data_IF_224841448535
#
_entry.id   IF_224841448535
#
_cell.length_a   1.000
_cell.length_b   1.000
_cell.length_c   1.000
_cell.angle_alpha   90.00
_cell.angle_beta   90.00
_cell.angle_gamma   90.00
#
_symmetry.space_group_name_H-M   'P 1'
#
loop_
_entity.id
_entity.type
_entity.pdbx_description
1 polymer ?
#
# COMPACT_ATOMS: atom_id res chain seq x y z
N UNK A 1 -5.61 0.20 16.15
CA UNK A 1 -6.12 0.39 15.20
C UNK A 1 -7.76 0.67 14.44
N UNK A 2 -8.20 1.34 13.90
CA UNK A 2 -9.10 1.27 13.03
C UNK A 2 -9.84 0.28 12.20
N UNK A 3 -10.71 -0.62 11.96
CA UNK A 3 -10.90 -1.36 11.04
C UNK A 3 -11.82 -1.07 10.69
N UNK A 4 -12.46 -0.53 8.76
CA UNK A 4 -13.39 -0.33 8.50
C UNK A 4 -13.42 -1.73 7.37
N UNK A 5 -14.36 -2.63 6.87
CA UNK A 5 -14.81 -3.70 6.29
C UNK A 5 -15.99 -3.43 5.61
N UNK A 6 -16.08 -4.57 4.62
CA UNK A 6 -17.05 -3.94 3.41
C UNK A 6 -17.27 -5.66 2.56
N UNK A 7 -18.51 -5.73 2.19
CA UNK A 7 -18.80 -7.51 1.78
C UNK A 7 -19.26 -8.36 2.78
N UNK A 8 -19.67 -9.92 2.68
CA UNK A 8 -20.17 -10.09 3.59
C UNK A 8 -18.43 -10.99 4.04
N UNK A 9 -18.47 -10.80 5.40
CA UNK A 9 -17.33 -11.68 6.32
C UNK A 9 -17.07 -13.14 6.29
N UNK A 10 -18.09 -14.09 5.89
CA UNK A 10 -17.62 -15.44 4.81
C UNK A 10 -17.05 -15.62 3.60
N UNK A 11 -16.75 -14.09 3.26
CA UNK A 11 -16.42 -14.49 1.47
C UNK A 11 -15.24 -14.10 1.72
N UNK A 12 -14.43 -14.78 0.88
CA UNK A 12 -12.97 -14.98 0.90
C UNK A 12 -12.19 -13.59 1.06
N UNK A 13 -11.63 -13.01 2.18
CA UNK A 13 -10.73 -12.04 2.77
C UNK A 13 -10.09 -11.55 1.44
N UNK A 14 -9.82 -10.15 1.77
CA UNK A 14 -8.97 -8.93 1.00
C UNK A 14 -8.64 -8.23 1.91
N UNK A 15 -7.29 -8.04 2.52
CA UNK A 15 -6.63 -7.10 3.30
C UNK A 15 -6.26 -5.74 2.55
N UNK A 16 -6.12 -4.78 2.77
CA UNK A 16 -5.49 -3.64 2.46
C UNK A 16 -4.93 -2.47 3.72
N UNK A 17 -3.52 -2.71 3.17
CA UNK A 17 -2.84 -2.03 4.27
C UNK A 17 -2.37 0.36 3.13
N UNK A 18 -2.86 0.78 3.58
CA UNK A 18 -2.64 1.90 3.54
C UNK A 18 -1.42 2.86 3.25
N UNK A 19 -1.26 3.57 2.27
CA UNK A 19 -0.26 4.49 2.17
C UNK A 19 0.22 5.69 3.13
N UNK A 20 0.89 6.57 3.00
CA UNK A 20 1.16 7.79 4.30
C UNK A 20 0.25 8.49 3.94
N UNK A 21 -0.01 9.17 5.39
CA UNK A 21 -0.71 10.38 4.76
C UNK A 21 -2.07 10.64 4.68
N UNK A 22 -2.82 8.89 4.51
CA UNK A 22 -4.39 9.18 4.46
C UNK A 22 -4.56 7.85 5.58
N UNK A 23 -6.05 7.53 5.90
CA UNK A 23 -6.76 6.20 6.31
C UNK A 23 -6.94 4.94 5.61
N UNK A 24 -7.00 4.17 6.37
CA UNK A 24 -7.61 3.07 5.49
C UNK A 24 -8.72 2.92 4.68
N UNK A 25 -9.71 3.72 5.13
CA UNK A 25 -10.71 4.31 4.02
C UNK A 25 -10.58 4.75 2.67
N UNK A 26 -8.97 4.78 2.26
CA UNK A 26 -8.75 5.48 1.23
C UNK A 26 -8.52 3.92 0.13
N UNK A 27 -8.69 2.95 0.33
CA UNK A 27 -9.02 2.26 -0.15
C UNK A 27 -10.46 1.39 -0.52
N UNK A 28 -11.23 2.35 0.20
CA UNK A 28 -12.97 1.92 0.26
C UNK A 28 -13.47 2.38 -1.39
N UNK A 29 -12.52 3.19 -2.08
CA UNK A 29 -13.25 2.87 -3.74
C UNK A 29 -13.12 2.08 -4.30
N UNK A 30 -12.12 1.55 -3.96
CA UNK A 30 -11.32 -0.01 -4.66
C UNK A 30 -12.07 -1.25 -4.09
N UNK A 31 -12.36 -1.32 -2.53
CA UNK A 31 -13.00 -2.12 -1.82
C UNK A 31 -14.64 -2.51 -2.65
N UNK A 32 -15.28 -1.23 -2.90
CA UNK A 32 -16.57 -1.13 -3.06
C UNK A 32 -16.87 -1.90 -4.13
N UNK A 33 -16.04 -2.29 -4.99
CA UNK A 33 -15.82 -2.93 -6.20
C UNK A 33 -15.49 -4.25 -6.16
N UNK A 34 -15.54 -4.96 -5.01
CA UNK A 34 -15.01 -6.04 -4.98
C UNK A 34 -15.52 -6.75 -3.53
N UNK A 35 -16.89 -5.45 -2.81
CA UNK A 35 -17.57 -6.63 -1.72
C UNK A 35 -18.78 -7.38 -2.25
N UNK A 36 -18.70 -7.71 -3.29
CA UNK A 36 -19.75 -8.65 -3.77
C UNK A 36 -19.14 -9.73 -3.89
N UNK A 37 -18.35 -9.75 -3.46
CA UNK A 37 -17.29 -11.56 -3.56
C UNK A 37 -16.26 -11.69 -3.21
N UNK A 38 -15.91 -10.30 -2.06
CA UNK A 38 -14.92 -10.42 -0.95
C UNK A 38 -15.33 -9.36 0.00
N UNK A 39 -14.90 -10.23 0.94
CA UNK A 39 -15.08 -9.60 2.39
C UNK A 39 -13.12 -8.45 2.56
N UNK A 40 -13.63 -7.21 1.88
CA UNK A 40 -12.62 -6.54 2.35
C UNK A 40 -12.79 -5.68 3.40
N UNK A 41 -11.32 -5.84 4.14
CA UNK A 41 -10.88 -5.27 5.57
C UNK A 41 -10.03 -4.11 5.47
N UNK A 42 -10.06 -2.86 5.69
CA UNK A 42 -9.27 -1.42 5.46
C UNK A 42 -8.88 -1.51 7.03
N UNK A 43 -7.50 -1.72 7.42
CA UNK A 43 -7.34 -1.26 8.75
C UNK A 43 -6.64 0.37 8.60
N UNK A 44 -6.78 1.20 9.75
CA UNK A 44 -5.98 2.40 9.98
C UNK A 44 -5.09 2.19 10.67
N UNK A 45 -4.18 2.65 10.45
CA UNK A 45 -2.75 2.79 11.01
C UNK A 45 -3.05 3.40 12.76
N UNK A 46 -2.56 3.37 13.82
CA UNK A 46 -2.37 3.81 15.12
C UNK A 46 -2.18 5.31 15.00
N UNK A 47 -1.15 5.53 13.82
CA UNK A 47 -0.63 6.83 13.23
C UNK A 47 -1.78 7.39 12.84
N UNK A 48 -2.70 6.89 12.43
CA UNK A 48 -4.43 7.63 12.21
C UNK A 48 -5.08 8.22 12.58
N UNK A 49 -4.97 6.83 13.63
CA UNK A 49 -6.24 7.27 14.62
C UNK A 49 -6.17 8.14 15.91
N UNK A 50 -7.63 9.20 16.12
CA UNK A 50 -7.30 9.80 16.89
C UNK A 50 -7.53 9.05 18.70
N UNK A 51 -6.70 9.65 19.16
CA UNK A 51 -6.60 9.01 20.11
C UNK A 51 -5.42 8.02 20.72
N UNK A 52 -5.01 7.37 20.06
CA UNK A 52 -4.11 6.42 20.28
C UNK A 52 -2.54 6.71 19.69
N UNK A 53 -2.13 5.84 19.50
CA UNK A 53 0.07 6.19 19.96
C UNK A 53 0.02 5.08 18.68
N UNK A 54 1.07 5.33 17.85
CA UNK A 54 1.89 4.52 17.23
C UNK A 54 2.80 3.42 18.44
N UNK A 55 2.61 2.18 18.25
CA UNK A 55 4.00 2.27 19.60
C UNK A 55 5.00 1.23 18.74
N UNK A 56 4.53 0.44 17.78
CA UNK A 56 5.67 -0.36 16.69
C UNK A 56 5.44 -0.97 15.65
N UNK A 57 5.99 -1.21 14.33
CA UNK A 57 5.20 -2.37 13.22
C UNK A 57 4.78 -3.63 13.71
N UNK A 58 5.44 -4.15 14.73
CA UNK A 58 5.19 -5.36 15.39
C UNK A 58 3.85 -5.46 16.48
N UNK A 59 3.37 -4.25 17.19
CA UNK A 59 1.83 -3.89 17.74
C UNK A 59 0.70 -4.04 16.81
N UNK A 60 0.91 -3.05 15.35
CA UNK A 60 0.12 -2.90 14.41
C UNK A 60 0.00 -4.21 13.59
N UNK A 61 0.85 -5.22 13.43
CA UNK A 61 0.66 -6.48 12.70
C UNK A 61 -0.01 -7.36 13.72
N UNK A 62 0.52 -7.29 15.34
CA UNK A 62 -0.17 -8.23 16.50
C UNK A 62 -2.10 -7.78 16.35
N UNK A 63 -2.20 -6.75 15.84
CA UNK A 63 -3.95 -5.79 15.84
C UNK A 63 -4.31 -6.21 15.13
N UNK A 64 -4.01 -6.49 13.37
CA UNK A 64 -4.30 -6.77 12.39
C UNK A 64 -4.55 -8.38 12.63
N UNK A 65 -3.60 -9.02 13.33
CA UNK A 65 -3.63 -10.41 13.25
C UNK A 65 -5.12 -11.00 14.09
N UNK A 66 -5.06 -9.89 15.83
CA UNK A 66 -6.27 -10.20 16.21
C UNK A 66 -7.54 -9.86 15.66
N UNK A 67 -7.55 -8.85 15.11
CA UNK A 67 -8.68 -8.83 14.15
C UNK A 67 -8.98 -10.01 13.53
N UNK A 68 -8.43 -10.37 11.94
CA UNK A 68 -8.63 -11.12 11.60
C UNK A 68 -8.90 -12.66 12.70
N UNK A 69 -8.63 -13.18 13.41
CA UNK A 69 -9.14 -13.98 14.12
C UNK A 69 -10.24 -13.87 14.56
N UNK A 70 -10.99 -12.61 15.12
CA UNK A 70 -11.76 -12.33 15.72
C UNK A 70 -12.93 -12.46 14.71
N UNK A 71 -12.90 -12.16 13.54
CA UNK A 71 -13.60 -11.88 12.06
C UNK A 71 -13.70 -13.44 11.55
N UNK A 72 -13.17 -14.65 12.14
CA UNK A 72 -12.64 -16.00 12.10
C UNK A 72 -12.19 -16.17 10.59
N UNK A 73 -11.47 -15.11 9.91
CA UNK A 73 -10.81 -15.29 8.77
C UNK A 73 -9.73 -16.32 8.79
N UNK A 74 -9.62 -17.21 8.21
CA UNK A 74 -9.15 -18.44 8.10
C UNK A 74 -7.55 -18.64 6.59
N UNK A 75 -7.88 -17.74 5.69
CA UNK A 75 -6.72 -17.62 4.73
C UNK A 75 -7.23 -15.72 4.03
N UNK A 76 -6.68 -15.49 3.22
CA UNK A 76 -6.53 -14.11 2.23
C UNK A 76 -6.60 -14.62 1.40
N UNK A 77 -7.48 -14.12 0.66
CA UNK A 77 -7.47 -14.05 -1.02
C UNK A 77 -6.50 -13.30 -2.18
N UNK A 78 -6.24 -11.80 -1.11
CA UNK A 78 -5.64 -10.91 -1.39
C UNK A 78 -4.93 -10.23 -0.30
N UNK A 79 -3.51 -9.85 -0.10
CA UNK A 79 -3.20 -8.64 0.30
C UNK A 79 -2.70 -7.54 -0.49
N UNK A 80 -3.20 -6.11 -0.32
CA UNK A 80 -2.79 -5.13 -1.33
C UNK A 80 -2.25 -4.07 -0.21
N UNK A 81 -1.08 -3.79 -0.45
CA UNK A 81 -0.71 -2.98 0.18
C UNK A 81 0.15 -1.48 -0.41
N UNK A 82 -0.39 -0.41 -0.33
CA UNK A 82 0.57 1.16 -1.29
C UNK A 82 1.07 1.30 -0.71
N UNK A 83 2.09 1.88 -0.46
CA UNK A 83 3.49 2.80 -0.52
C UNK A 83 3.95 2.29 0.46
N UNK A 84 3.89 3.22 1.76
CA UNK A 84 4.70 2.76 3.43
C UNK A 84 3.95 1.38 3.73
N UNK A 85 2.48 1.36 3.09
CA UNK A 85 2.01 -0.31 4.01
C UNK A 85 2.46 -1.04 3.36
N UNK A 86 3.61 -1.26 2.25
CA UNK A 86 4.52 -2.30 1.73
C UNK A 86 5.15 -2.90 3.08
N UNK A 87 5.62 -1.42 3.92
CA UNK A 87 6.22 -2.12 4.79
C UNK A 87 5.69 -3.03 6.02
N UNK A 88 4.14 -2.67 6.74
CA UNK A 88 3.66 -2.89 7.41
C UNK A 88 3.26 -4.68 6.93
N UNK A 89 2.63 -4.41 5.25
CA UNK A 89 2.49 -5.77 4.80
C UNK A 89 3.41 -6.95 4.89
N UNK A 90 4.67 -6.37 4.37
CA UNK A 90 5.67 -7.28 4.18
C UNK A 90 6.02 -8.07 5.92
N UNK A 91 6.13 -6.82 7.05
CA UNK A 91 6.19 -7.68 8.58
C UNK A 91 4.96 -8.29 8.74
N UNK A 92 3.75 -8.08 8.36
CA UNK A 92 2.78 -8.92 8.30
C UNK A 92 2.49 -10.42 7.68
N UNK A 93 3.33 -10.67 6.79
CA UNK A 93 3.66 -11.74 5.65
C UNK A 93 4.71 -12.88 6.27
N UNK A 94 5.51 -11.90 6.69
CA UNK A 94 6.78 -12.77 7.22
C UNK A 94 6.48 -13.65 9.07
N UNK A 95 5.33 -12.88 9.42
CA UNK A 95 5.04 -12.71 11.24
C UNK A 95 3.74 -14.15 10.97
N UNK A 96 2.53 -14.13 10.05
CA UNK A 96 1.42 -14.81 9.37
C UNK A 96 1.66 -15.94 9.44
N UNK A 97 0.96 -16.62 9.96
CA UNK A 97 -0.01 -18.34 10.08
C UNK A 97 -0.56 -18.38 8.73
N UNK A 98 -1.90 -17.38 8.42
CA UNK A 98 -2.82 -17.37 7.63
C UNK A 98 -2.10 -17.82 6.06
N UNK A 99 -2.75 -18.69 5.14
CA UNK A 99 -2.32 -18.93 3.97
C UNK A 99 -2.96 -17.52 3.04
N UNK A 100 -2.02 -17.19 2.95
CA UNK A 100 -2.17 -15.89 1.65
C UNK A 100 -2.02 -16.70 0.17
N UNK A 101 -2.95 -16.08 -0.43
CA UNK A 101 -3.31 -16.38 -1.79
C UNK A 101 -2.18 -15.43 -2.71
N UNK A 102 -2.55 -14.24 -3.25
CA UNK A 102 -1.54 -13.10 -3.38
C UNK A 102 -1.39 -12.23 -2.88
N UNK A 103 -0.16 -11.37 -3.31
CA UNK A 103 0.30 -9.94 -2.80
C UNK A 103 0.15 -9.25 -3.81
N UNK A 104 -0.50 -8.00 -3.63
CA UNK A 104 -0.23 -6.78 -4.72
C UNK A 104 0.23 -5.38 -3.42
N UNK A 105 1.54 -5.24 -4.43
CA UNK A 105 2.23 -3.83 -3.64
C UNK A 105 1.76 -2.98 -4.41
N UNK A 106 1.35 -1.35 -4.49
CA UNK A 106 0.62 -0.88 -5.72
C UNK A 106 1.78 0.32 -4.78
N UNK A 107 3.04 0.71 -5.79
CA UNK A 107 4.08 1.99 -5.24
C UNK A 107 4.66 1.34 -4.54
N UNK A 108 4.97 0.26 -3.77
CA UNK A 108 5.23 -0.10 -2.56
C UNK A 108 6.72 0.50 -2.28
N UNK A 109 7.05 1.05 -0.81
CA UNK A 109 8.09 1.96 -0.47
C UNK A 109 9.49 0.71 -0.23
N UNK A 110 10.00 0.57 -1.00
CA UNK A 110 11.14 -0.19 -0.44
C UNK A 110 12.58 0.78 -0.42
N UNK A 111 12.08 1.53 -0.40
CA UNK A 111 13.37 2.42 0.24
C UNK A 111 14.27 2.40 1.44
N UNK A 112 15.34 2.05 0.96
CA UNK A 112 16.24 2.19 2.15
C UNK A 112 17.13 3.58 2.35
N UNK A 113 16.28 4.32 3.61
CA UNK A 113 16.61 5.30 4.32
C UNK A 113 17.57 4.87 5.37
N UNK A 114 18.92 5.87 5.33
CA UNK A 114 19.30 5.75 6.90
C UNK A 114 18.60 6.66 8.18
N UNK A 115 18.76 6.34 9.43
CA UNK A 115 18.27 7.10 10.75
C UNK A 115 18.32 8.61 10.56
N UNK A 116 19.40 9.14 10.11
CA UNK A 116 19.55 10.21 10.05
C UNK A 116 19.23 11.26 9.17
N UNK A 117 18.91 10.60 8.56
CA UNK A 117 17.55 10.93 7.20
C UNK A 117 16.44 10.85 7.62
N UNK A 118 15.67 9.98 8.03
CA UNK A 118 14.16 9.64 8.58
C UNK A 118 14.37 10.72 9.48
N UNK A 119 15.26 10.89 10.53
CA UNK A 119 15.00 12.12 11.81
C UNK A 119 15.06 13.33 10.99
N UNK A 120 15.91 13.46 10.04
CA UNK A 120 15.57 14.97 9.20
C UNK A 120 14.07 15.32 8.22
N UNK A 121 13.25 14.40 7.69
CA UNK A 121 12.58 13.88 7.31
C UNK A 121 11.39 14.40 7.90
N UNK A 122 11.30 13.50 9.05
CA UNK A 122 10.21 13.57 9.96
C UNK A 122 9.62 15.11 9.79
N UNK A 123 9.84 15.87 10.33
CA UNK A 123 9.49 17.82 10.40
C UNK A 123 8.45 17.98 9.18
N UNK A 124 9.43 17.76 8.22
CA UNK A 124 8.86 18.08 6.87
C UNK A 124 7.60 17.11 6.46
N UNK A 125 7.51 15.79 6.46
CA UNK A 125 6.46 14.85 6.44
C UNK A 125 5.19 15.50 7.43
N UNK A 126 5.68 15.57 8.32
CA UNK A 126 4.50 16.07 9.66
C UNK A 126 3.97 17.43 8.95
N UNK A 127 4.44 18.65 8.74
CA UNK A 127 4.19 19.78 8.38
C UNK A 127 3.34 19.03 6.78
N UNK A 128 3.78 19.18 6.18
CA UNK A 128 3.00 18.45 4.87
C UNK A 128 1.62 17.85 5.04
N UNK A 129 1.59 16.72 5.53
CA UNK A 129 0.37 16.25 6.07
C UNK A 129 -0.35 17.09 6.96
N UNK A 130 0.05 17.11 7.61
CA UNK A 130 -0.88 18.99 8.70
C UNK A 130 -1.24 19.67 7.55
N UNK A 131 -0.78 20.42 7.02
CA UNK A 131 -1.13 21.13 6.06
C UNK A 131 -2.49 20.98 4.70
N UNK A 132 -2.34 19.48 4.51
CA UNK A 132 -3.46 18.84 4.03
C UNK A 132 -5.31 19.10 5.08
N UNK A 133 -4.35 19.00 6.36
CA UNK A 133 -6.04 19.03 7.26
C UNK A 133 -6.30 20.33 7.66
N UNK A 134 -5.07 21.62 7.58
CA UNK A 134 -5.62 23.16 8.08
C UNK A 134 -6.25 23.49 6.98
N UNK A 135 -5.56 23.04 5.74
CA UNK A 135 -5.88 23.77 4.38
C UNK A 135 -7.14 22.89 3.80
N UNK A 136 -7.87 22.26 4.49
CA UNK A 136 -9.09 21.13 4.49
C UNK A 136 -8.56 20.82 2.43
N UNK A 137 -7.50 20.18 2.26
CA UNK A 137 -7.07 19.61 1.50
C UNK A 137 -6.96 20.92 0.13
N UNK A 138 -6.64 22.06 0.16
CA UNK A 138 -6.89 22.95 -0.97
C UNK A 138 -5.05 22.78 -1.00
N UNK A 139 -3.84 22.13 -0.31
CA UNK A 139 -2.58 21.85 -0.89
C UNK A 139 -2.22 20.54 -1.44
N UNK A 140 -3.41 19.51 -1.62
CA UNK A 140 -3.13 18.82 -2.21
C UNK A 140 -2.35 18.22 -3.46
N UNK A 141 -2.73 19.19 -4.59
CA UNK A 141 -2.13 19.37 -5.76
C UNK A 141 -0.79 19.71 -5.48
N UNK A 142 -0.39 20.87 -5.34
CA UNK A 142 1.12 20.90 -4.62
C UNK A 142 1.59 20.08 -4.06
N UNK A 143 1.42 19.08 -2.95
CA UNK A 143 2.09 18.03 -2.29
C UNK A 143 2.68 16.81 -3.08
N UNK A 144 1.64 16.26 -3.75
CA UNK A 144 0.93 15.52 -4.62
C UNK A 144 0.24 15.63 -5.64
N UNK A 145 1.04 14.88 -6.93
CA UNK A 145 0.31 15.10 -8.43
C UNK A 145 -1.21 14.73 -8.53
N UNK A 146 -1.45 14.30 -6.81
CA UNK A 146 -3.38 13.74 -7.51
C UNK A 146 -4.48 15.57 -7.59
N UNK A 147 -5.11 15.13 -8.29
CA UNK A 147 -6.30 16.13 -8.35
C UNK A 147 -7.65 15.75 -8.15
N UNK A 148 -7.70 14.38 -7.92
CA UNK A 148 -8.98 13.61 -7.27
C UNK A 148 -9.34 13.69 -6.30
N UNK A 149 -10.34 14.88 -6.03
CA UNK A 149 -10.69 15.48 -4.34
C UNK A 149 -11.70 14.17 -3.73
N UNK A 150 -11.96 12.95 -4.28
CA UNK A 150 -12.69 11.27 -3.68
C UNK A 150 -11.62 11.29 -2.77
N UNK A 151 -10.38 11.50 -2.64
CA UNK A 151 -9.09 10.82 -1.52
C UNK A 151 -9.05 12.24 -0.68
N UNK A 152 -9.30 13.71 -0.81
CA UNK A 152 -9.14 14.22 0.26
C UNK A 152 -9.57 14.31 1.44
N UNK A 153 -10.92 13.59 1.69
CA UNK A 153 -11.87 13.27 3.22
C UNK A 153 -10.40 12.53 4.04
N UNK A 154 -10.01 11.26 3.25
CA UNK A 154 -8.81 10.47 4.20
C UNK A 154 -7.68 11.08 4.39
N UNK A 155 -7.48 12.11 3.27
CA UNK A 155 -6.06 12.62 4.00
C UNK A 155 -5.70 13.81 5.30
N UNK A 156 -7.16 14.36 4.97
CA UNK A 156 -7.90 15.24 6.05
C UNK A 156 -7.81 14.65 7.55
N UNK A 157 -8.52 13.57 7.42
CA UNK A 157 -9.17 12.39 8.72
C UNK A 157 -7.64 12.03 9.07
N UNK A 158 -6.51 11.37 8.46
CA UNK A 158 -5.14 11.52 8.52
C UNK A 158 -4.42 12.33 9.49
N UNK A 159 -4.46 13.46 8.80
CA UNK A 159 -3.51 14.99 8.93
C UNK A 159 -4.17 15.31 10.69
N UNK A 160 -5.76 15.39 10.55
CA UNK A 160 -6.56 15.64 12.00
C UNK A 160 -5.65 14.65 13.41
N UNK A 161 -6.14 13.57 12.80
CA UNK A 161 -5.28 12.38 13.63
C UNK A 161 -3.91 12.51 14.29
N UNK A 162 -3.33 12.72 13.25
CA UNK A 162 -1.12 12.30 12.94
C UNK A 162 -0.97 13.24 14.49
N UNK A 163 -0.29 12.56 15.30
CA UNK A 163 0.57 13.30 16.26
C UNK A 163 2.27 13.63 15.47
N UNK A 164 3.14 14.33 16.18
CA UNK A 164 4.44 14.33 15.69
C UNK A 164 5.25 12.56 16.25
N UNK A 165 5.11 12.48 17.28
CA UNK A 165 5.31 11.75 18.83
C UNK A 165 5.32 9.94 17.25
N UNK A 166 3.92 9.94 17.40
CA UNK A 166 3.56 8.88 16.02
C UNK A 166 4.49 8.44 15.16
N UNK A 167 4.23 9.89 14.22
CA UNK A 167 4.93 9.78 12.63
C UNK A 167 6.34 9.74 13.20
N UNK A 168 7.04 10.05 14.03
CA UNK A 168 8.16 9.84 14.62
C UNK A 168 8.72 8.63 14.87
N UNK A 169 8.13 7.97 15.46
CA UNK A 169 8.16 6.77 15.87
C UNK A 169 7.64 5.56 14.57
N UNK A 170 6.55 6.02 13.73
CA UNK A 170 6.65 4.72 12.67
C UNK A 170 7.69 5.13 11.75
N UNK A 171 8.57 6.31 11.17
CA UNK A 171 9.63 6.38 10.31
C UNK A 171 10.66 6.09 11.51
N UNK A 172 10.59 5.76 11.96
CA UNK A 172 11.94 5.11 12.98
C UNK A 172 11.55 3.39 13.06
N UNK A 173 10.90 2.99 12.77
CA UNK A 173 10.40 1.93 12.60
C UNK A 173 10.27 1.17 11.35
N UNK A 174 10.03 1.86 10.33
CA UNK A 174 9.74 1.92 9.11
C UNK A 174 10.87 2.14 7.71
N UNK A 175 10.66 1.42 6.68
CA UNK A 175 12.34 2.03 6.04
C UNK A 175 13.88 1.77 6.38
N UNK A 176 14.06 1.11 7.50
CA UNK A 176 14.74 0.45 8.30
C UNK A 176 16.19 0.27 6.68
N UNK A 177 17.27 0.68 7.26
CA UNK A 177 18.73 0.38 6.07
C UNK A 177 19.01 -1.14 6.90
N UNK A 178 17.98 -2.05 6.62
CA UNK A 178 18.48 -3.29 6.61
C UNK A 178 18.13 -4.18 5.37
N UNK A 179 18.69 -5.52 5.24
CA UNK A 179 17.91 -6.29 4.61
C UNK A 179 16.23 -6.66 3.59
N UNK A 180 16.49 -7.06 3.08
CA UNK A 180 14.49 -7.15 2.76
C UNK A 180 14.43 -8.39 3.59
N UNK A 181 12.80 -8.43 3.83
CA UNK A 181 13.04 -9.54 4.65
C UNK A 181 12.66 -10.39 3.29
N UNK A 182 13.15 -12.10 3.82
CA UNK A 182 12.64 -12.93 3.45
C UNK A 182 11.24 -13.22 2.76
N UNK A 183 10.98 -13.57 1.69
CA UNK A 183 9.87 -14.32 1.09
C UNK A 183 9.52 -15.47 1.09
N UNK A 184 9.21 -16.54 1.11
CA UNK A 184 9.22 -17.95 0.41
C UNK A 184 9.07 -17.76 -1.08
N UNK A 185 9.80 -18.56 -1.89
CA UNK A 185 9.82 -18.77 -3.70
C UNK A 185 8.17 -19.10 -3.91
N UNK A 186 7.59 -19.77 -3.00
CA UNK A 186 6.15 -19.99 -3.41
C UNK A 186 5.03 -18.86 -3.38
N UNK A 187 5.33 -17.86 -2.65
CA UNK A 187 4.65 -16.83 -2.20
C UNK A 187 5.25 -15.31 -3.25
N UNK A 188 6.44 -15.33 -3.50
CA UNK A 188 7.13 -14.42 -4.31
C UNK A 188 6.14 -14.80 -5.54
N UNK A 189 6.49 -16.14 -6.24
CA UNK A 189 5.48 -16.08 -7.23
C UNK A 189 4.19 -16.07 -7.36
N UNK A 190 3.23 -15.74 -6.37
CA UNK A 190 2.10 -14.58 -6.19
C UNK A 190 2.21 -13.63 -5.80
N UNK A 191 3.17 -12.95 -5.51
CA UNK A 191 3.39 -11.45 -5.25
C UNK A 191 4.08 -10.75 -6.67
N UNK A 192 2.89 -9.49 -6.80
CA UNK A 192 3.24 -8.91 -7.74
C UNK A 192 3.80 -6.90 -7.14
N UNK A 193 4.99 -6.64 -7.01
CA UNK A 193 5.35 -5.60 -6.79
C UNK A 193 5.10 -4.32 -7.96
N UNK A 194 3.60 -3.52 -8.09
CA UNK A 194 3.64 -2.61 -9.39
C UNK A 194 4.45 -1.31 -9.08
N UNK A 195 4.77 -0.87 -10.20
CA UNK A 195 5.29 0.99 -9.86
C UNK A 195 4.59 1.78 -10.99
N UNK A 196 4.39 3.02 -10.99
CA UNK A 196 4.28 3.34 -12.11
C UNK A 196 5.54 4.05 -12.86
N UNK A 197 5.68 3.74 -14.03
CA UNK A 197 6.99 4.20 -14.90
C UNK A 197 7.48 6.18 -14.23
N UNK A 198 6.59 7.05 -14.21
CA UNK A 198 6.88 8.12 -13.78
C UNK A 198 6.38 8.30 -12.44
N UNK A 199 6.79 7.19 -11.15
CA UNK A 199 6.85 7.52 -9.84
C UNK A 199 8.17 7.47 -9.46
N UNK A 200 9.16 8.23 -8.63
CA UNK A 200 10.04 8.62 -7.89
C UNK A 200 11.13 7.10 -7.52
N UNK A 201 9.93 6.59 -7.03
CA UNK A 201 10.22 4.74 -6.63
C UNK A 201 10.24 3.93 -7.31
N UNK A 202 10.16 4.22 -8.84
CA UNK A 202 10.44 2.81 -9.87
C UNK A 202 12.08 2.74 -9.74
N UNK A 203 13.08 3.75 -9.35
CA UNK A 203 14.50 3.53 -9.12
C UNK A 203 14.72 2.80 -8.11
N UNK A 204 13.93 2.00 -7.37
CA UNK A 204 14.27 0.96 -6.55
C UNK A 204 13.91 -0.44 -7.18
N UNK A 205 13.04 -0.49 -8.77
CA UNK A 205 12.76 -1.57 -8.60
C UNK A 205 13.77 -3.02 -9.30
N UNK A 206 15.07 -2.18 -9.08
CA UNK A 206 16.29 -3.75 -9.67
C UNK A 206 16.45 -4.05 -8.43
N UNK A 207 16.77 -3.54 -7.16
CA UNK A 207 16.83 -3.29 -6.11
C UNK A 207 15.80 -4.80 -5.55
N UNK A 208 14.21 -4.29 -5.83
CA UNK A 208 13.35 -5.18 -5.44
C UNK A 208 13.38 -6.72 -5.90
N UNK A 209 13.74 -6.83 -7.13
CA UNK A 209 13.77 -7.65 -8.37
C UNK A 209 15.09 -9.33 -7.87
N UNK A 210 16.38 -7.68 -7.36
CA UNK A 210 17.45 -8.72 -6.93
C UNK A 210 16.85 -9.68 -5.61
N UNK A 211 16.00 -8.81 -5.01
CA UNK A 211 15.38 -9.63 -3.54
C UNK A 211 14.49 -10.69 -3.55
N UNK A 212 13.52 -10.06 -4.50
CA UNK A 212 12.38 -11.53 -5.14
C UNK A 212 12.32 -11.64 -6.17
N UNK A 213 13.65 -12.59 -6.92
CA UNK A 213 13.65 -13.27 -8.01
C UNK A 213 12.55 -13.68 -9.17
N UNK A 214 11.70 -14.15 -8.14
CA UNK A 214 10.26 -14.86 -8.66
C UNK A 214 8.72 -14.37 -8.33
N UNK A 215 9.32 -12.89 -8.11
CA UNK A 215 8.09 -12.08 -8.11
C UNK A 215 7.56 -11.64 -9.53
N UNK A 216 6.18 -10.94 -9.74
CA UNK A 216 5.59 -9.91 -10.76
C UNK A 216 6.04 -8.48 -10.77
N UNK A 217 6.20 -8.10 -11.85
CA UNK A 217 6.97 -6.61 -11.77
C UNK A 217 5.84 -5.57 -12.55
N UNK A 218 4.75 -5.72 -12.41
CA UNK A 218 3.52 -4.73 -13.51
C UNK A 218 4.26 -3.34 -13.21
N UNK A 219 4.33 -2.50 -14.11
CA UNK A 219 4.74 -1.51 -14.46
C UNK A 219 3.35 -0.67 -15.38
N UNK A 220 2.66 0.16 -14.60
CA UNK A 220 1.99 1.27 -15.02
C UNK A 220 2.36 2.24 -15.90
N UNK A 221 2.43 2.23 -17.38
CA UNK A 221 3.16 3.25 -18.40
C UNK A 221 2.65 4.69 -18.55
N UNK A 222 3.35 5.70 -17.92
CA UNK A 222 2.54 7.19 -17.60
C UNK A 222 1.93 7.42 -16.70
N UNK A 223 1.92 6.46 -15.62
CA UNK A 223 1.42 7.25 -14.60
C UNK A 223 2.35 7.32 -13.08
N UNK A 224 2.00 8.19 -12.34
CA UNK A 224 2.72 8.40 -11.18
C UNK A 224 2.22 7.17 -10.19
N UNK A 225 2.84 7.60 -8.80
CA UNK A 225 2.32 6.47 -7.38
C UNK A 225 1.16 6.40 -6.99
N UNK A 226 0.62 5.35 -6.91
CA UNK A 226 -0.59 4.68 -7.18
C UNK A 226 -1.70 5.14 -7.62
N UNK A 227 -1.00 6.01 -8.83
CA UNK A 227 -2.26 6.99 -9.61
C UNK A 227 -3.27 5.90 -10.10
N UNK A 228 -3.05 5.21 -10.90
CA UNK A 228 -4.26 4.22 -11.07
C UNK A 228 -4.73 3.35 -10.77
N UNK A 229 -4.81 3.15 -8.84
CA UNK A 229 -5.89 2.77 -8.33
C UNK A 229 -6.70 4.33 -7.69
N UNK A 230 -6.80 5.52 -7.89
CA UNK A 230 -6.79 6.54 -7.54
C UNK A 230 -8.54 7.10 -8.60
N UNK A 231 -7.34 7.02 -10.01
CA UNK A 231 -7.76 7.68 -11.18
C UNK A 231 -9.14 6.65 -11.95
N UNK A 232 -8.73 5.67 -11.60
CA UNK A 232 -9.84 4.42 -11.89
C UNK A 232 -9.63 3.04 -10.45
N UNK A 233 -10.43 3.07 -9.92
CA UNK A 233 -11.03 2.62 -8.74
C UNK A 233 -11.36 1.29 -8.95
N UNK A 234 -11.95 1.05 -10.04
CA UNK A 234 -12.90 -0.36 -10.83
C UNK A 234 -12.51 -0.82 -11.71
N UNK A 235 -11.38 0.09 -12.71
CA UNK A 235 -10.47 -0.93 -13.39
C UNK A 235 -9.74 -1.46 -12.58
N UNK A 236 -9.10 -0.89 -11.42
CA UNK A 236 -7.93 -1.43 -10.33
C UNK A 236 -8.46 -2.72 -9.98
N UNK A 237 -9.93 -2.41 -9.33
CA UNK A 237 -10.39 -3.58 -8.81
C UNK A 237 -10.41 -4.88 -9.24
N UNK A 238 -11.23 -4.81 -10.60
CA UNK A 238 -11.17 -5.78 -12.13
C UNK A 238 -9.87 -6.33 -12.31
N UNK A 239 -8.51 -5.66 -12.03
CA UNK A 239 -7.53 -6.16 -12.35
C UNK A 239 -7.29 -7.15 -10.77
N UNK A 240 -7.19 -6.45 -9.88
CA UNK A 240 -7.21 -7.23 -8.49
C UNK A 240 -8.39 -8.61 -8.54
N UNK A 241 -9.17 -8.71 -9.18
CA UNK A 241 -9.97 -10.06 -9.20
C UNK A 241 -9.26 -11.01 -10.19
N UNK A 242 -8.92 -10.13 -11.18
CA UNK A 242 -7.88 -11.36 -12.29
C UNK A 242 -6.77 -12.15 -11.51
N UNK A 243 -6.13 -11.20 -10.99
CA UNK A 243 -4.99 -12.03 -9.62
C UNK A 243 -6.08 -12.85 -9.03
N UNK A 244 -6.72 -12.73 -8.38
CA UNK A 244 -7.49 -13.56 -7.10
C UNK A 244 -7.79 -14.78 -8.16
N UNK A 245 -8.64 -14.95 -9.11
CA UNK A 245 -9.04 -15.32 -9.93
C UNK A 245 -9.04 -16.35 -11.08
N UNK A 246 -7.60 -15.80 -11.78
CA UNK A 246 -7.11 -16.23 -12.85
C UNK A 246 -5.81 -16.50 -12.87
N UNK A 247 -4.93 -15.89 -11.42
CA UNK A 247 -3.61 -15.95 -11.05
C UNK A 247 -2.66 -14.75 -12.18
N UNK A 248 -3.71 -13.99 -13.19
CA UNK A 248 -3.07 -13.22 -13.91
C UNK A 248 -3.26 -12.11 -14.10
N UNK A 249 -2.39 -10.79 -14.58
CA UNK A 249 -2.53 -9.32 -15.06
C UNK A 249 -3.28 -9.70 -16.24
N UNK A 250 -4.61 -8.67 -15.99
CA UNK A 250 -5.07 -8.27 -17.28
C UNK A 250 -4.28 -7.61 -18.44
N UNK A 251 -4.45 -7.66 -19.88
CA UNK A 251 -4.24 -7.17 -21.16
C UNK A 251 -4.90 -5.50 -20.96
N UNK A 252 -3.69 -4.92 -20.34
CA UNK A 252 -4.14 -3.18 -20.34
C UNK A 252 -2.85 -2.54 -21.34
N UNK A 253 -3.60 -1.94 -22.55
CA UNK A 253 -2.40 -0.79 -23.05
C UNK A 253 -1.01 -0.10 -22.45
N UNK A 254 -1.53 0.56 -21.44
CA UNK A 254 -0.59 1.16 -20.03
C UNK A 254 -0.17 -0.28 -18.97
N UNK A 255 -0.01 -1.33 -19.37
CA UNK A 255 0.42 -2.45 -18.47
C UNK A 255 1.87 -2.85 -18.86
N UNK A 256 2.74 -2.86 -18.49
CA UNK A 256 3.99 -4.12 -19.05
C UNK A 256 4.42 -4.63 -17.90
N UNK A 257 5.12 -5.91 -18.09
CA UNK A 257 5.77 -6.45 -16.87
C UNK A 257 7.65 -5.99 -17.21
N UNK A 258 8.19 -5.75 -15.77
CA UNK A 258 9.24 -5.63 -15.84
C UNK A 258 10.17 -6.92 -15.99
N UNK A 259 11.13 -6.98 -16.48
CA UNK A 259 11.64 -8.62 -16.44
C UNK A 259 12.91 -8.28 -16.13
N UNK A 260 14.06 -6.56 -15.52
CA UNK A 260 15.14 -6.39 -15.27
C UNK A 260 16.04 -5.68 -16.49
N UNK A 261 15.02 -5.60 -18.05
CA UNK A 261 16.10 -4.85 -19.01
C UNK A 261 15.02 -3.49 -18.70
N UNK A 262 15.44 -2.21 -19.31
CA UNK A 262 14.78 -1.21 -19.69
C UNK A 262 14.42 -1.66 -21.33
N UNK A 263 13.54 -1.79 -21.26
CA UNK A 263 13.19 -1.66 -22.89
C UNK A 263 12.34 -0.78 -23.33
N UNK A 264 13.75 0.53 -23.83
CA UNK A 264 13.02 1.65 -24.03
C UNK A 264 11.56 1.76 -25.15
N UNK A 265 10.44 2.20 -24.50
CA UNK A 265 9.59 2.05 -25.58
C UNK A 265 9.67 3.32 -26.48
N UNK A 266 10.17 3.07 -27.54
CA UNK A 266 10.53 3.29 -28.70
C UNK A 266 9.06 4.28 -29.45
N UNK A 267 8.26 5.10 -28.34
CA UNK A 267 7.32 5.73 -28.51
C UNK A 267 7.34 7.55 -28.81
N UNK A 268 7.88 7.66 -30.06
CA UNK A 268 8.14 9.10 -30.77
C UNK A 268 7.20 9.85 -30.54
N UNK A 269 7.17 11.38 -30.32
CA UNK A 269 6.67 12.53 -30.39
C UNK A 269 5.55 12.65 -29.94
#
# INVERSE_FOLDING_TARGET
>A
MIFKTLGDPQAPAVLFFHAMGVTGGSSEPVAQHLQDKYFCILPTSTVYCAGQKYKSKADEVRQVEDFLRRQGVKSLALVVASSIGADLAMAFLTQTKLPVGHVFFDGGQFARIGQSTRRLMTPFLYLAIKSLYWSKGRTLKKLLWCDDDSIKPYFIAAGRALTYGSLRRQLSDSLEDKPFPPLPETLQKRTYFSFGSAEDHFKYRDAVLQAYPHGRYPVFEGYDHMQYQIRDPRGFAQMLRGIIEEDRLPALPFLREYDGEDHECFGTK
#
